data_IF_559341326648
#
_entry.id   IF_559341326648
#
_cell.length_a   1.000
_cell.length_b   1.000
_cell.length_c   1.000
_cell.angle_alpha   90.00
_cell.angle_beta   90.00
_cell.angle_gamma   90.00
#
_symmetry.space_group_name_H-M   'P 1'
#
loop_
_entity.id
_entity.type
_entity.pdbx_description
1 polymer ?
#
# COMPACT_ATOMS: atom_id res chain seq x y z
N UNK A 1 0.35 -25.22 4.33
CA UNK A 1 -0.07 -25.43 5.26
C UNK A 1 -1.52 -26.20 4.78
N UNK A 2 -2.61 -25.38 4.81
CA UNK A 2 -3.74 -25.68 4.63
C UNK A 2 -3.90 -25.83 3.33
N UNK A 3 -3.27 -26.52 2.55
CA UNK A 3 -3.24 -26.62 0.78
C UNK A 3 -3.84 -25.64 0.27
N UNK A 4 -3.79 -24.10 0.48
CA UNK A 4 -4.44 -22.80 0.23
C UNK A 4 -4.43 -22.43 -0.81
N UNK A 5 -2.93 -22.31 -1.71
CA UNK A 5 -2.36 -22.37 -2.51
C UNK A 5 -1.46 -23.14 -3.49
N UNK A 6 -1.63 -22.96 -4.54
CA UNK A 6 -0.42 -23.71 -5.67
C UNK A 6 0.94 -23.98 -5.40
N UNK A 7 1.48 -24.78 -5.15
CA UNK A 7 2.86 -24.75 -4.97
C UNK A 7 3.99 -25.09 -6.12
N UNK A 8 5.25 -24.59 -7.25
CA UNK A 8 6.14 -24.96 -8.04
C UNK A 8 6.96 -25.30 -7.50
N UNK A 9 7.87 -26.12 -8.37
CA UNK A 9 9.16 -26.40 -7.59
C UNK A 9 10.33 -24.65 -8.61
N UNK A 10 11.24 -24.60 -7.00
CA UNK A 10 12.25 -23.76 -7.28
C UNK A 10 12.85 -23.71 -8.91
N UNK A 11 13.71 -23.40 -8.87
CA UNK A 11 14.93 -23.28 -9.91
C UNK A 11 15.82 -24.52 -10.11
N UNK A 12 16.26 -24.92 -8.99
CA UNK A 12 16.98 -26.63 -9.13
C UNK A 12 15.37 -27.96 -9.07
N UNK A 13 14.43 -27.66 -8.65
CA UNK A 13 13.81 -28.57 -8.16
C UNK A 13 13.71 -29.23 -6.77
N UNK A 14 15.08 -28.87 -6.07
CA UNK A 14 15.13 -29.28 -4.65
C UNK A 14 14.24 -29.48 -3.90
N UNK A 15 13.29 -28.01 -4.04
CA UNK A 15 12.49 -27.34 -3.09
C UNK A 15 11.06 -26.64 -3.95
N UNK A 16 10.02 -26.87 -2.96
CA UNK A 16 8.57 -25.89 -3.61
C UNK A 16 8.44 -24.84 -2.80
N UNK A 17 7.87 -24.21 -3.84
CA UNK A 17 7.64 -22.47 -3.62
C UNK A 17 5.77 -22.14 -3.99
N UNK A 18 5.64 -21.29 -3.17
CA UNK A 18 4.02 -21.05 -3.37
C UNK A 18 4.53 -19.75 -4.81
N UNK A 19 3.45 -20.35 -5.49
CA UNK A 19 2.81 -19.51 -6.52
C UNK A 19 2.78 -18.20 -6.07
N UNK A 20 1.65 -18.32 -5.41
CA UNK A 20 1.14 -16.74 -4.89
C UNK A 20 0.75 -17.14 -3.01
N UNK A 21 0.59 -15.95 -2.64
CA UNK A 21 0.53 -15.66 -1.21
C UNK A 21 -1.06 -16.17 -1.21
N UNK A 22 -1.62 -16.58 0.35
CA UNK A 22 -2.82 -16.42 0.66
C UNK A 22 -3.39 -15.01 1.14
N UNK A 23 -3.24 -13.97 0.77
CA UNK A 23 -3.02 -12.51 1.04
C UNK A 23 -4.47 -12.45 1.46
N UNK A 24 -4.20 -11.67 2.93
CA UNK A 24 -5.97 -11.68 3.73
C UNK A 24 -5.90 -9.96 3.68
N UNK A 25 -5.13 -9.51 2.98
CA UNK A 25 -5.39 -7.77 2.92
C UNK A 25 -4.83 -7.59 1.37
N UNK A 26 -5.46 -6.43 0.89
CA UNK A 26 -5.31 -6.14 -0.56
C UNK A 26 -3.77 -5.56 -1.18
N UNK A 27 -2.74 -6.04 -1.11
CA UNK A 27 -1.30 -5.52 -0.67
C UNK A 27 -1.06 -4.92 -1.42
N UNK A 28 -1.12 -5.04 -2.70
CA UNK A 28 -1.01 -4.48 -3.87
C UNK A 28 -1.42 -2.67 -3.71
N UNK A 29 -2.58 -2.54 -3.59
CA UNK A 29 -3.06 -1.32 -3.32
C UNK A 29 -2.62 -0.57 -1.81
N UNK A 30 -2.43 -1.27 -0.97
CA UNK A 30 -1.70 -0.83 0.38
C UNK A 30 -0.55 -0.30 0.14
N UNK A 31 0.26 -0.81 -0.68
CA UNK A 31 1.89 -0.39 -0.73
C UNK A 31 2.45 0.08 -1.40
N UNK A 32 1.30 -0.26 -2.86
CA UNK A 32 1.61 0.40 -3.71
C UNK A 32 3.10 -0.81 -4.89
N UNK A 33 3.38 -0.48 -5.92
CA UNK A 33 4.58 -0.77 -6.84
C UNK A 33 4.56 -0.02 -7.53
N UNK A 34 5.66 0.06 -7.91
CA UNK A 34 7.02 0.64 -8.76
C UNK A 34 8.24 -0.53 -9.65
N UNK A 35 8.03 -0.47 -10.89
CA UNK A 35 8.94 -1.40 -11.83
C UNK A 35 8.68 -0.95 -12.85
N UNK A 36 9.67 -1.43 -14.11
CA UNK A 36 9.96 -0.69 -15.23
C UNK A 36 10.56 -2.33 -15.60
N UNK A 37 9.76 -3.01 -16.28
CA UNK A 37 10.15 -4.34 -17.49
C UNK A 37 10.33 -3.75 -19.12
N UNK A 38 10.16 -4.85 -19.68
CA UNK A 38 10.89 -4.76 -20.95
C UNK A 38 9.49 -4.02 -21.96
N UNK A 39 9.55 -2.98 -22.53
CA UNK A 39 8.59 -1.78 -23.03
C UNK A 39 7.34 -1.70 -22.30
N UNK A 40 7.22 -1.72 -20.77
CA UNK A 40 6.52 -1.54 -19.86
C UNK A 40 6.91 -1.21 -18.80
N UNK A 41 6.27 -0.52 -17.91
CA UNK A 41 6.29 0.43 -16.68
C UNK A 41 5.03 0.45 -15.59
N UNK A 42 5.46 -0.03 -14.33
CA UNK A 42 4.18 0.04 -13.46
C UNK A 42 4.45 1.26 -12.18
N UNK A 43 3.37 2.09 -12.02
CA UNK A 43 3.63 2.81 -10.47
C UNK A 43 2.39 2.90 -9.82
N UNK A 44 2.09 2.47 -9.09
CA UNK A 44 0.86 2.52 -8.43
C UNK A 44 1.20 3.23 -7.15
N UNK A 45 0.18 3.78 -6.48
CA UNK A 45 0.40 4.77 -5.44
C UNK A 45 -0.30 3.92 -4.38
N UNK A 46 0.43 3.91 -2.60
CA UNK A 46 0.07 3.34 -1.60
C UNK A 46 -1.70 3.97 -1.42
N UNK A 47 -2.64 3.41 -0.46
CA UNK A 47 -3.46 3.44 -0.16
C UNK A 47 -3.90 3.17 1.41
N UNK A 48 -4.85 3.80 2.03
CA UNK A 48 -5.76 4.07 3.41
C UNK A 48 -6.30 2.20 3.90
N UNK A 49 -5.64 1.35 4.55
CA UNK A 49 -6.40 0.08 4.84
C UNK A 49 -7.87 0.12 4.96
N UNK A 50 -8.15 1.25 5.51
CA UNK A 50 -9.72 1.50 6.00
C UNK A 50 -10.49 1.50 4.83
N UNK A 51 -9.93 2.69 4.24
CA UNK A 51 -10.57 2.73 2.70
C UNK A 51 -10.61 1.85 1.58
N UNK A 52 -9.97 1.07 1.20
CA UNK A 52 -9.76 0.12 0.69
C UNK A 52 -10.15 -1.32 1.41
N UNK A 53 -10.84 -1.63 2.28
CA UNK A 53 -11.57 -2.79 2.85
C UNK A 53 -12.88 -2.18 2.70
N UNK A 54 -13.11 -0.82 3.25
CA UNK A 54 -14.80 -0.17 2.84
C UNK A 54 -14.97 -0.26 1.79
N UNK A 55 -13.87 -0.35 0.45
CA UNK A 55 -14.62 -0.48 -0.93
C UNK A 55 -14.94 -1.39 -1.34
N UNK A 56 -13.77 -2.82 -0.67
CA UNK A 56 -13.48 -4.26 -1.19
C UNK A 56 -14.81 -4.63 -0.51
N UNK A 57 -15.32 -4.37 0.65
CA UNK A 57 -16.89 -4.44 0.93
C UNK A 57 -17.90 -3.65 0.02
N UNK A 58 -17.91 -2.60 -0.26
CA UNK A 58 -18.99 -1.90 -0.97
C UNK A 58 -19.37 -2.76 -2.54
N UNK A 59 -18.03 -3.49 -2.77
CA UNK A 59 -18.31 -4.56 -3.83
C UNK A 59 -19.16 -5.86 -3.89
N UNK A 60 -18.93 -6.28 -2.07
CA UNK A 60 -19.63 -7.33 -1.77
C UNK A 60 -20.70 -7.57 -1.81
N UNK A 61 -21.02 -6.29 -1.43
CA UNK A 61 -22.92 -5.64 -0.81
C UNK A 61 -23.34 -5.72 -2.55
N UNK A 62 -22.99 -5.20 -3.14
CA UNK A 62 -23.35 -4.79 -4.62
C UNK A 62 -22.05 -5.33 -5.54
N UNK A 63 -21.97 -5.89 -6.45
CA UNK A 63 -21.44 -6.52 -7.55
C UNK A 63 -21.12 -5.07 -8.84
N UNK A 64 -22.25 -4.19 -9.09
CA UNK A 64 -22.46 -3.56 -10.04
C UNK A 64 -22.06 -2.31 -9.44
N UNK A 65 -21.87 -1.68 -8.37
CA UNK A 65 -21.16 -0.59 -7.92
C UNK A 65 -20.24 0.33 -8.96
N UNK A 66 -20.63 1.34 -8.86
CA UNK A 66 -19.68 2.00 -10.30
C UNK A 66 -18.04 2.57 -9.68
N UNK A 67 -17.22 3.18 -10.40
CA UNK A 67 -15.82 3.37 -9.86
C UNK A 67 -16.01 5.03 -8.93
N UNK A 68 -17.37 5.53 -9.48
CA UNK A 68 -17.85 6.87 -8.79
C UNK A 68 -18.34 6.33 -7.04
N UNK A 69 -19.17 5.59 -7.06
CA UNK A 69 -19.48 5.22 -5.80
C UNK A 69 -17.97 4.82 -5.08
N UNK A 70 -17.68 3.78 -5.66
CA UNK A 70 -16.51 3.22 -4.91
C UNK A 70 -15.42 4.37 -4.43
N UNK A 71 -15.00 5.78 -5.15
CA UNK A 71 -14.60 6.72 -4.82
C UNK A 71 -15.46 7.49 -3.27
N UNK A 72 -16.36 7.30 -3.31
CA UNK A 72 -17.11 7.65 -1.86
C UNK A 72 -16.38 6.84 -0.67
N UNK A 73 -15.52 5.66 -0.62
CA UNK A 73 -15.11 4.87 0.55
C UNK A 73 -13.64 5.26 0.33
N UNK A 74 -12.93 5.15 -1.29
CA UNK A 74 -11.31 4.93 -1.77
C UNK A 74 -11.45 6.49 -2.02
N UNK A 75 -10.92 7.67 -1.38
CA UNK A 75 -11.27 9.10 -1.66
C UNK A 75 -9.98 9.30 -2.36
N UNK A 76 -8.72 8.63 -2.46
CA UNK A 76 -7.39 8.74 -3.05
C UNK A 76 -6.42 8.03 -2.27
N UNK A 77 -5.16 7.99 -3.02
CA UNK A 77 -4.00 7.53 -2.68
C UNK A 77 -3.90 8.05 -1.15
N UNK A 78 -3.14 7.37 -0.63
CA UNK A 78 -2.09 7.62 1.06
C UNK A 78 -0.98 7.24 0.96
N UNK A 79 -0.20 8.51 0.72
CA UNK A 79 1.56 8.76 0.69
C UNK A 79 1.76 8.45 2.47
N UNK A 80 3.05 7.42 2.68
CA UNK A 80 3.42 7.36 3.80
C UNK A 80 4.30 8.87 4.39
N UNK A 81 4.68 9.70 3.61
CA UNK A 81 5.15 11.23 3.41
C UNK A 81 4.17 12.00 3.35
N UNK A 82 2.90 11.59 3.91
CA UNK A 82 1.81 12.71 3.56
C UNK A 82 2.22 13.60 2.17
N UNK A 83 1.74 14.97 2.40
CA UNK A 83 1.97 15.95 0.97
C UNK A 83 0.34 16.26 1.02
N UNK A 84 0.48 17.17 0.01
CA UNK A 84 -0.59 17.36 -0.38
C UNK A 84 -1.20 17.14 -1.91
N UNK A 85 -2.08 16.29 -2.23
CA UNK A 85 -2.41 16.07 -3.50
C UNK A 85 -3.53 17.28 -4.50
N UNK A 86 -2.76 18.12 -5.31
CA UNK A 86 -3.31 19.41 -6.15
C UNK A 86 -4.45 18.82 -7.33
N UNK A 87 -5.65 18.61 -6.93
CA UNK A 87 -6.89 18.13 -7.56
C UNK A 87 -7.30 16.69 -7.78
N UNK A 88 -7.95 16.59 -8.27
CA UNK A 88 -8.89 15.23 -7.97
C UNK A 88 -9.11 14.67 -9.26
N UNK A 89 -9.27 15.16 -10.27
CA UNK A 89 -8.49 15.14 -11.81
C UNK A 89 -8.14 13.33 -11.91
N UNK A 90 -6.90 14.09 -11.85
CA UNK A 90 -5.74 12.89 -12.16
C UNK A 90 -6.56 11.51 -11.48
N UNK A 91 -6.70 11.22 -10.24
CA UNK A 91 -7.24 10.39 -9.53
C UNK A 91 -8.40 9.75 -10.24
N UNK A 92 -9.37 9.98 -10.20
CA UNK A 92 -10.62 9.53 -10.91
C UNK A 92 -10.12 9.31 -12.15
N UNK A 93 -8.99 9.72 -13.30
CA UNK A 93 -8.95 8.85 -14.40
C UNK A 93 -8.18 7.94 -13.96
N UNK A 94 -7.05 7.69 -13.48
CA UNK A 94 -6.59 7.34 -12.78
C UNK A 94 -7.37 5.67 -12.04
N UNK A 95 -8.53 5.94 -11.38
CA UNK A 95 -9.32 5.04 -10.79
C UNK A 95 -10.12 4.29 -11.77
N UNK A 96 -10.46 5.68 -13.24
CA UNK A 96 -11.52 4.71 -14.43
C UNK A 96 -10.49 4.17 -15.44
N UNK A 97 -9.85 4.49 -15.64
CA UNK A 97 -8.52 3.79 -17.12
C UNK A 97 -7.73 3.19 -16.33
N UNK A 98 -7.05 3.07 -15.45
CA UNK A 98 -5.45 2.73 -14.68
C UNK A 98 -4.29 3.59 -14.81
N UNK A 99 -4.59 4.91 -15.94
CA UNK A 99 -3.56 6.08 -16.04
C UNK A 99 -4.01 7.28 -15.61
N UNK A 100 -3.39 7.97 -15.22
CA UNK A 100 -3.43 9.15 -14.49
C UNK A 100 -2.32 9.65 -14.05
N UNK A 101 -2.12 11.19 -14.20
CA UNK A 101 -1.22 12.08 -13.35
C UNK A 101 -1.65 12.92 -12.05
N UNK A 102 -0.99 12.68 -10.68
CA UNK A 102 -1.61 13.61 -9.39
C UNK A 102 -0.22 14.10 -9.54
N UNK A 103 -0.50 15.69 -8.98
CA UNK A 103 0.33 16.65 -8.28
C UNK A 103 0.56 16.27 -7.10
N UNK A 104 1.95 15.87 -6.23
CA UNK A 104 2.11 16.12 -4.89
C UNK A 104 2.88 17.47 -4.76
N UNK A 105 2.10 18.34 -3.53
CA UNK A 105 3.53 19.00 -3.08
C UNK A 105 3.44 18.97 -1.65
N UNK A 106 4.69 19.60 -1.37
CA UNK A 106 5.08 19.93 0.07
C UNK A 106 3.70 20.57 0.98
N UNK A 107 3.46 19.90 2.57
CA UNK A 107 2.89 20.86 3.37
C UNK A 107 3.78 21.93 3.78
N UNK A 108 3.63 23.02 3.78
CA UNK A 108 4.17 24.30 4.56
C UNK A 108 3.46 25.10 5.62
N UNK A 109 3.58 25.39 6.00
CA UNK A 109 3.42 26.46 7.20
C UNK A 109 4.24 27.56 7.05
N UNK A 110 3.54 28.87 6.88
CA UNK A 110 4.40 30.13 6.85
C UNK A 110 4.05 31.22 8.05
N UNK A 111 5.21 31.44 9.10
CA UNK A 111 4.85 32.05 10.21
C UNK A 111 5.58 34.18 10.03
N UNK A 112 4.84 34.54 10.37
CA UNK A 112 4.94 35.93 10.60
C UNK A 112 5.05 36.61 9.15
N UNK A 113 3.80 36.16 8.31
CA UNK A 113 3.34 36.67 7.27
C UNK A 113 2.30 37.69 7.06
N UNK A 114 1.40 37.67 8.48
CA UNK A 114 0.67 38.91 9.13
C UNK A 114 1.42 39.63 9.28
N UNK A 115 1.32 41.51 9.07
CA UNK A 115 1.30 42.39 9.20
C UNK A 115 0.56 43.12 9.91
N UNK A 116 0.18 42.11 11.25
CA UNK A 116 -0.72 42.27 12.24
C UNK A 116 -0.02 42.66 13.75
N UNK A 117 0.21 44.03 13.81
CA UNK A 117 -0.38 44.38 15.42
C UNK A 117 0.50 43.85 16.38
N UNK A 118 1.60 42.89 16.25
CA UNK A 118 2.16 42.18 17.25
C UNK A 118 3.88 42.96 17.40
N UNK A 119 4.06 43.66 17.99
CA UNK A 119 5.64 44.25 18.27
C UNK A 119 6.45 42.96 18.71
N UNK A 120 7.18 42.69 17.83
CA UNK A 120 7.78 41.42 18.49
C UNK A 120 8.70 41.08 17.06
N UNK A 121 9.62 41.67 16.25
CA UNK A 121 10.79 41.25 15.41
C UNK A 121 10.89 40.04 14.96
N UNK A 122 9.95 39.10 14.59
CA UNK A 122 10.07 37.96 13.69
C UNK A 122 10.51 37.81 12.21
N UNK A 123 11.45 37.38 12.38
CA UNK A 123 11.62 37.42 10.49
C UNK A 123 10.28 36.11 9.69
N UNK A 124 9.95 36.64 8.36
CA UNK A 124 9.01 35.60 8.15
C UNK A 124 9.76 34.56 7.53
N UNK A 125 9.13 33.20 8.05
CA UNK A 125 9.64 32.15 8.02
C UNK A 125 8.91 31.09 6.92
N UNK A 126 9.25 29.93 5.95
CA UNK A 126 8.80 28.85 5.32
C UNK A 126 9.50 27.92 6.31
N UNK A 127 8.00 26.52 6.63
CA UNK A 127 8.37 25.69 7.33
C UNK A 127 7.66 24.44 7.24
N UNK A 128 8.42 23.79 5.98
CA UNK A 128 8.02 22.25 5.40
C UNK A 128 8.24 21.45 6.41
N UNK A 129 6.88 20.78 6.75
CA UNK A 129 6.06 19.67 7.54
C UNK A 129 6.58 18.91 6.60
N UNK A 130 6.44 18.23 5.55
CA UNK A 130 6.03 17.29 4.72
C UNK A 130 6.51 17.58 3.68
N UNK A 131 6.74 16.35 3.02
CA UNK A 131 7.61 16.55 1.69
C UNK A 131 6.99 15.45 0.70
N UNK A 132 6.68 15.55 -0.48
CA UNK A 132 6.24 14.41 -1.71
C UNK A 132 6.78 13.49 -1.76
N UNK A 133 5.77 12.03 -2.20
CA UNK A 133 6.24 11.15 -1.88
C UNK A 133 7.68 11.09 -2.84
N UNK A 134 8.99 9.60 -2.04
CA UNK A 134 9.93 9.51 -2.98
C UNK A 134 10.87 10.72 -2.72
N UNK A 135 10.73 12.18 -2.49
CA UNK A 135 11.68 13.11 -2.37
C UNK A 135 13.03 12.92 -1.45
N UNK A 136 14.00 12.92 -1.90
CA UNK A 136 14.75 13.21 -0.35
C UNK A 136 15.32 14.76 -0.07
N UNK A 137 15.34 14.30 1.21
CA UNK A 137 15.25 15.54 2.08
C UNK A 137 16.53 16.39 1.97
N UNK A 138 17.73 15.64 2.53
CA UNK A 138 19.13 16.50 2.21
C UNK A 138 19.18 16.69 0.64
N UNK A 139 18.44 16.04 -0.03
CA UNK A 139 18.76 16.54 -1.65
C UNK A 139 17.63 17.39 -2.13
N UNK A 140 16.70 18.11 -1.65
CA UNK A 140 15.94 19.35 -1.57
C UNK A 140 16.83 20.01 -1.00
N UNK A 141 17.09 20.14 0.36
CA UNK A 141 17.76 21.52 1.13
C UNK A 141 19.17 21.81 -0.07
N UNK A 142 19.91 20.50 -0.51
CA UNK A 142 20.90 21.12 -1.02
C UNK A 142 20.61 21.72 -2.70
N UNK A 143 19.44 21.34 -3.49
CA UNK A 143 18.90 22.14 -4.40
C UNK A 143 18.43 23.31 -4.06
N UNK A 144 17.71 23.67 -3.00
CA UNK A 144 17.57 25.40 -2.21
C UNK A 144 18.63 25.82 -2.07
N UNK A 145 19.50 25.31 -1.44
CA UNK A 145 20.48 25.63 -1.38
C UNK A 145 21.38 26.53 -2.60
N UNK A 146 21.76 25.56 -3.59
CA UNK A 146 22.38 25.86 -5.23
C UNK A 146 21.72 26.57 -5.66
N UNK A 147 19.92 27.14 -5.24
CA UNK A 147 19.41 28.20 -5.75
C UNK A 147 19.56 29.33 -5.45
N UNK A 148 19.64 29.56 -3.80
CA UNK A 148 20.53 30.82 -3.60
C UNK A 148 21.81 31.10 -3.80
N UNK A 149 22.38 30.03 -3.87
CA UNK A 149 23.85 30.75 -4.46
C UNK A 149 23.67 31.11 -6.30
N UNK A 150 23.09 30.34 -7.38
CA UNK A 150 22.79 31.08 -8.27
C UNK A 150 21.91 32.29 -8.32
N UNK A 151 21.87 32.93 -7.03
CA UNK A 151 21.03 33.92 -6.62
C UNK A 151 19.68 33.92 -7.93
N UNK A 152 19.25 32.83 -7.87
CA UNK A 152 17.82 32.33 -8.88
C UNK A 152 16.70 32.85 -7.43
N UNK A 153 16.97 32.77 -6.48
CA UNK A 153 15.92 32.92 -5.16
C UNK A 153 16.84 33.58 -4.19
N UNK A 154 17.02 34.97 -4.00
CA UNK A 154 17.91 36.08 -3.36
C UNK A 154 17.19 36.60 -2.04
N UNK A 155 15.67 36.18 -2.09
CA UNK A 155 14.90 36.65 -0.48
C UNK A 155 15.55 35.84 0.61
N UNK A 156 16.26 34.46 0.51
CA UNK A 156 16.24 33.50 1.53
C UNK A 156 18.12 34.01 1.79
N UNK A 157 17.62 34.02 3.24
CA UNK A 157 18.95 34.31 4.56
C UNK A 157 19.36 33.11 4.82
N UNK A 158 18.36 32.03 4.79
CA UNK A 158 19.00 31.29 6.30
C UNK A 158 18.16 29.66 5.59
N UNK A 159 18.96 28.46 5.68
CA UNK A 159 18.27 27.69 5.76
C UNK A 159 18.55 26.40 6.91
N UNK A 160 17.50 25.79 7.60
CA UNK A 160 18.11 25.29 8.92
C UNK A 160 17.36 22.94 8.10
N UNK A 161 17.60 22.31 8.95
CA UNK A 161 17.00 21.18 8.78
C UNK A 161 17.13 21.39 10.75
N UNK A 162 15.97 21.41 11.26
CA UNK A 162 15.42 21.22 12.77
C UNK A 162 14.53 20.02 12.88
N UNK A 163 14.54 19.16 11.87
CA UNK A 163 13.96 17.65 12.01
C UNK A 163 14.34 17.42 13.33
N UNK A 164 13.44 16.35 13.77
CA UNK A 164 13.81 15.58 14.99
C UNK A 164 13.10 14.09 14.88
N UNK A 165 13.11 13.28 16.19
CA UNK A 165 12.30 11.97 16.33
C UNK A 165 10.64 12.17 16.54
N UNK A 166 10.63 13.65 16.35
CA UNK A 166 8.57 13.92 16.66
C UNK A 166 8.38 14.41 15.11
N UNK A 167 9.40 14.57 14.25
CA UNK A 167 8.74 15.30 13.07
C UNK A 167 9.55 15.75 12.37
N UNK A 168 9.35 15.93 10.72
CA UNK A 168 10.13 16.33 9.96
C UNK A 168 10.46 18.04 10.12
N UNK A 169 11.35 19.02 10.01
CA UNK A 169 10.62 20.30 9.80
C UNK A 169 12.21 20.99 9.64
N UNK A 170 12.03 21.81 7.80
CA UNK A 170 12.79 22.28 7.98
C UNK A 170 12.86 23.87 7.65
N UNK A 171 13.24 24.79 7.92
CA UNK A 171 13.01 26.21 8.52
C UNK A 171 14.13 26.70 6.97
N UNK A 172 12.99 27.72 6.39
CA UNK A 172 13.46 29.00 5.51
C UNK A 172 13.47 30.01 5.66
N UNK A 173 14.33 30.77 6.46
CA UNK A 173 14.33 32.18 7.33
C UNK A 173 14.75 33.12 6.12
N UNK A 174 13.72 34.09 5.77
CA UNK A 174 13.82 34.94 4.67
C UNK A 174 14.12 36.78 5.00
N UNK A 175 14.17 37.12 4.07
CA UNK A 175 14.42 38.72 4.24
C UNK A 175 12.68 39.51 4.75
N UNK A 176 13.14 40.38 5.57
CA UNK A 176 12.24 41.03 6.02
C UNK A 176 11.23 41.99 5.26
N UNK A 177 11.65 41.99 4.01
CA UNK A 177 11.25 42.37 2.76
C UNK A 177 10.87 41.51 1.82
N UNK A 178 10.73 40.08 1.71
CA UNK A 178 10.79 39.18 1.26
C UNK A 178 8.94 38.69 0.99
N UNK A 179 8.25 38.86 0.39
CA UNK A 179 7.18 38.46 -0.16
C UNK A 179 7.05 36.89 -0.35
N UNK A 180 6.48 36.28 0.58
CA UNK A 180 6.07 34.80 0.98
C UNK A 180 5.98 34.14 0.20
N UNK A 181 4.50 34.79 -0.38
CA UNK A 181 4.21 33.88 -1.34
C UNK A 181 4.70 33.93 -2.84
N UNK A 182 5.40 34.83 -3.28
CA UNK A 182 6.46 35.01 -4.45
C UNK A 182 7.30 33.89 -4.49
N UNK A 183 8.50 33.63 -3.05
CA UNK A 183 9.46 32.92 -2.49
C UNK A 183 8.75 31.59 -2.71
N UNK A 184 7.57 31.31 -2.13
CA UNK A 184 6.92 29.59 -1.42
C UNK A 184 6.52 29.18 -3.02
N UNK A 185 6.02 30.03 -4.27
CA UNK A 185 5.88 29.83 -5.51
C UNK A 185 6.77 29.40 -6.45
N UNK A 186 8.34 30.31 -6.43
CA UNK A 186 9.44 29.91 -6.68
C UNK A 186 10.10 29.17 -6.34
N UNK A 187 9.95 28.39 -4.98
CA UNK A 187 10.34 27.05 -4.42
C UNK A 187 9.66 26.00 -5.26
N UNK A 188 8.51 25.77 -5.16
CA UNK A 188 7.72 24.79 -6.20
C UNK A 188 7.68 24.50 -7.21
N UNK A 189 7.96 26.37 -7.96
CA UNK A 189 8.79 25.59 -9.72
C UNK A 189 9.57 25.38 -9.93
N UNK A 190 10.74 25.53 -8.85
CA UNK A 190 12.36 24.85 -9.20
C UNK A 190 13.09 23.90 -8.39
N UNK A 191 11.75 22.93 -7.14
CA UNK A 191 12.50 22.05 -6.15
C UNK A 191 11.46 21.15 -6.14
N UNK A 192 12.09 19.89 -5.75
CA UNK A 192 11.58 19.20 -5.76
C UNK A 192 9.94 19.60 -4.71
N UNK A 193 9.84 20.13 -4.07
CA UNK A 193 8.76 20.65 -3.14
C UNK A 193 7.23 20.15 -3.99
N UNK A 194 7.52 20.42 -5.05
CA UNK A 194 6.15 20.33 -5.82
C UNK A 194 6.69 18.94 -7.11
N UNK A 195 5.83 18.03 -6.94
CA UNK A 195 6.40 17.03 -8.28
C UNK A 195 4.86 16.55 -8.60
N UNK A 196 5.49 15.74 -9.81
CA UNK A 196 4.03 14.45 -10.58
C UNK A 196 4.20 13.29 -10.22
N UNK A 197 3.14 12.42 -9.94
CA UNK A 197 3.41 11.09 -9.88
C UNK A 197 2.47 10.92 -10.88
N UNK A 198 2.61 9.47 -12.03
CA UNK A 198 2.13 9.31 -12.70
C UNK A 198 1.97 7.99 -12.52
N UNK A 199 0.49 7.85 -11.84
CA UNK A 199 -0.09 6.63 -11.98
C UNK A 199 0.14 5.62 -13.25
N UNK A 200 0.14 4.41 -13.33
CA UNK A 200 0.12 3.56 -14.34
C UNK A 200 -0.29 2.20 -13.42
N UNK A 201 -1.32 1.34 -13.69
CA UNK A 201 -1.83 0.27 -12.65
C UNK A 201 -1.88 -0.95 -13.37
N UNK A 202 -0.56 -1.24 -14.11
CA UNK A 202 -0.09 -2.64 -14.70
C UNK A 202 0.22 -3.38 -13.78
N UNK A 203 -0.40 -4.32 -13.43
CA UNK A 203 -0.04 -5.61 -12.96
C UNK A 203 -0.33 -7.09 -14.00
N UNK A 204 0.15 -8.10 -13.18
CA UNK A 204 0.15 -9.56 -13.96
C UNK A 204 -1.43 -10.43 -13.51
N UNK A 205 -1.98 -10.73 -14.70
CA UNK A 205 -3.14 -11.12 -14.25
C UNK A 205 -3.16 -12.66 -15.26
N UNK A 206 -3.02 -14.10 -14.52
CA UNK A 206 -2.91 -15.11 -15.34
C UNK A 206 -1.80 -15.29 -15.95
N UNK A 207 -0.73 -14.92 -15.30
CA UNK A 207 0.66 -15.18 -15.98
C UNK A 207 1.05 -13.62 -17.36
N UNK A 208 0.22 -12.72 -17.78
CA UNK A 208 0.04 -11.56 -18.78
C UNK A 208 0.08 -10.64 -18.08
N UNK A 209 0.70 -9.47 -18.83
CA UNK A 209 0.30 -7.88 -17.93
C UNK A 209 -0.95 -7.41 -18.99
N UNK A 210 -1.48 -6.52 -17.71
CA UNK A 210 -3.08 -6.23 -17.89
C UNK A 210 -2.90 -4.63 -17.04
N UNK A 211 -3.62 -3.86 -17.67
CA UNK A 211 -3.57 -2.54 -17.10
C UNK A 211 -5.41 -2.78 -16.30
N UNK A 212 -4.89 -2.05 -15.28
CA UNK A 212 -6.18 -2.24 -14.21
C UNK A 212 -7.12 -0.72 -14.18
N UNK A 213 -8.35 -1.07 -14.04
CA UNK A 213 -8.90 0.26 -13.27
C UNK A 213 -8.94 -0.24 -11.62
N UNK A 214 -9.67 0.33 -10.91
CA UNK A 214 -9.53 0.86 -9.14
C UNK A 214 -10.49 -0.71 -8.48
N UNK A 215 -12.21 -0.78 -9.60
CA UNK A 215 -12.64 -1.50 -9.68
C UNK A 215 -12.06 -3.54 -9.62
N UNK A 216 -11.55 -3.40 -10.80
CA UNK A 216 -10.92 -4.65 -11.42
C UNK A 216 -10.18 -5.48 -10.36
N UNK A 217 -9.24 -4.38 -9.79
CA UNK A 217 -8.43 -4.74 -8.95
C UNK A 217 -8.83 -5.44 -7.72
N UNK A 218 -9.76 -4.40 -6.91
CA UNK A 218 -10.42 -5.18 -5.80
C UNK A 218 -11.19 -6.79 -6.19
N UNK A 219 -11.78 -6.38 -7.83
CA UNK A 219 -12.72 -7.91 -7.73
C UNK A 219 -11.62 -8.80 -7.72
N UNK A 220 -10.38 -8.77 -8.40
CA UNK A 220 -9.51 -10.05 -8.55
C UNK A 220 -8.73 -10.54 -6.91
N UNK A 221 -9.12 -9.18 -6.09
CA UNK A 221 -8.42 -9.58 -4.77
C UNK A 221 -9.49 -10.38 -4.24
N UNK A 222 -11.03 -9.94 -4.07
CA UNK A 222 -11.95 -10.73 -3.72
C UNK A 222 -11.90 -11.91 -4.36
N UNK A 223 -11.85 -12.30 -5.53
CA UNK A 223 -12.06 -13.32 -6.65
C UNK A 223 -10.76 -14.81 -5.68
N UNK A 224 -9.51 -13.95 -5.36
CA UNK A 224 -8.21 -14.65 -4.58
C UNK A 224 -8.67 -15.11 -3.49
N UNK A 225 -9.08 -14.21 -2.65
CA UNK A 225 -10.08 -14.29 -1.49
C UNK A 225 -11.08 -15.61 -0.99
N UNK A 226 -11.43 -15.22 -1.96
CA UNK A 226 -12.89 -16.32 -1.73
C UNK A 226 -12.34 -18.00 -2.45
N UNK A 227 -11.38 -17.84 -3.65
CA UNK A 227 -10.91 -19.49 -3.21
C UNK A 227 -9.75 -20.04 -2.71
N UNK A 228 -9.17 -18.56 -1.81
CA UNK A 228 -8.40 -19.19 -0.48
C UNK A 228 -9.20 -19.77 0.51
N UNK A 229 -10.25 -19.10 0.73
CA UNK A 229 -10.84 -19.48 1.81
C UNK A 229 -12.03 -20.86 1.38
N UNK A 230 -12.41 -21.24 0.18
CA UNK A 230 -13.01 -22.50 -0.16
C UNK A 230 -12.14 -23.41 0.18
N UNK A 231 -10.95 -23.45 -0.33
CA UNK A 231 -10.01 -24.60 -0.37
C UNK A 231 -9.37 -24.68 0.82
N UNK A 232 -9.28 -23.33 1.95
CA UNK A 232 -9.01 -23.83 3.14
C UNK A 232 -9.95 -24.47 4.40
N UNK A 233 -11.66 -24.07 3.71
CA UNK A 233 -12.76 -24.71 4.26
C UNK A 233 -13.08 -26.48 3.85
N UNK A 234 -12.41 -26.57 2.94
CA UNK A 234 -12.51 -28.19 1.91
C UNK A 234 -11.52 -28.92 2.80
N UNK A 235 -10.20 -28.35 3.13
CA UNK A 235 -8.85 -28.95 3.65
C UNK A 235 -9.29 -29.48 5.16
N UNK A 236 -10.06 -28.60 5.94
CA UNK A 236 -10.35 -28.42 6.99
C UNK A 236 -11.45 -29.41 7.36
N UNK A 237 -12.67 -29.85 6.55
CA UNK A 237 -13.40 -30.32 6.17
C UNK A 237 -12.66 -31.71 6.10
N UNK A 238 -12.23 -32.49 5.11
CA UNK A 238 -11.73 -33.51 4.40
C UNK A 238 -11.01 -33.79 5.96
N UNK A 239 -9.97 -32.91 7.26
CA UNK A 239 -9.41 -33.49 8.56
C UNK A 239 -10.23 -33.53 9.14
N UNK A 240 -11.14 -32.99 9.74
CA UNK A 240 -12.20 -33.23 9.98
C UNK A 240 -13.32 -34.67 10.05
N UNK A 241 -13.20 -35.13 8.55
CA UNK A 241 -14.01 -35.99 8.36
C UNK A 241 -12.73 -37.15 8.68
N UNK A 242 -11.55 -37.43 7.98
CA UNK A 242 -10.62 -37.93 8.63
C UNK A 242 -10.51 -38.35 10.13
N UNK A 243 -10.75 -37.18 10.75
CA UNK A 243 -10.63 -37.51 12.33
C UNK A 243 -11.88 -37.84 12.70
N UNK A 244 -12.81 -38.27 12.02
CA UNK A 244 -14.34 -38.61 12.97
C UNK A 244 -14.07 -40.09 12.15
N UNK A 245 -13.82 -40.76 11.14
CA UNK A 245 -13.67 -41.92 10.95
C UNK A 245 -12.68 -42.52 12.12
N UNK A 246 -11.23 -42.26 12.19
CA UNK A 246 -10.81 -43.11 12.99
C UNK A 246 -11.78 -42.85 14.74
N UNK A 247 -11.69 -41.83 14.92
CA UNK A 247 -12.50 -41.44 16.60
C UNK A 247 -13.95 -42.62 16.28
N UNK A 248 -14.65 -43.38 15.57
CA UNK A 248 -15.55 -44.17 15.58
C UNK A 248 -15.10 -45.45 15.30
N UNK A 249 -14.08 -45.37 14.78
CA UNK A 249 -13.06 -46.96 14.95
C UNK A 249 -13.52 -47.75 16.44
N UNK A 250 -12.27 -46.55 16.80
CA UNK A 250 -12.42 -46.17 18.20
C UNK A 250 -13.20 -46.33 19.28
N UNK A 251 -14.51 -45.67 19.06
CA UNK A 251 -15.27 -46.31 19.83
C UNK A 251 -16.41 -47.26 19.53
N UNK A 252 -15.92 -48.22 18.57
CA UNK A 252 -16.75 -49.66 17.94
C UNK A 252 -15.39 -50.40 18.86
N UNK A 253 -14.24 -50.25 18.81
CA UNK A 253 -13.16 -51.04 19.46
C UNK A 253 -13.62 -51.10 21.03
N UNK A 254 -13.38 -49.73 21.81
CA UNK A 254 -14.09 -49.42 23.06
C UNK A 254 -15.45 -49.97 23.46
N UNK A 255 -16.23 -50.14 22.38
CA UNK A 255 -17.81 -51.04 23.02
C UNK A 255 -17.39 -51.95 23.34
N UNK A 256 -16.32 -52.91 22.63
CA UNK A 256 -16.18 -54.12 22.26
C UNK A 256 -14.65 -54.78 22.95
N UNK A 257 -14.32 -54.24 24.04
CA UNK A 257 -12.81 -54.04 24.12
C UNK A 257 -12.24 -55.53 24.41
N UNK A 258 -13.40 -56.22 25.44
CA UNK A 258 -12.87 -57.32 25.68
C UNK A 258 -12.29 -58.34 24.23
N UNK A 259 -13.24 -58.17 23.28
CA UNK A 259 -13.66 -58.86 22.02
C UNK A 259 -12.17 -58.72 21.67
N UNK A 260 -11.73 -57.16 21.10
CA UNK A 260 -10.57 -56.72 20.24
C UNK A 260 -9.42 -57.36 21.11
N UNK A 261 -9.36 -57.13 22.69
CA UNK A 261 -8.11 -57.97 23.31
C UNK A 261 -8.07 -59.19 22.80
N UNK A 262 -9.33 -60.10 22.77
CA UNK A 262 -9.18 -61.84 22.73
C UNK A 262 -8.93 -61.86 20.88
N UNK A 263 -9.00 -61.05 20.14
CA UNK A 263 -8.44 -61.65 18.76
C UNK A 263 -7.31 -60.90 18.47
N UNK A 264 -6.53 -59.86 19.21
CA UNK A 264 -5.45 -60.07 19.12
C UNK A 264 -4.52 -60.28 19.62
N UNK A 265 -4.80 -61.40 21.38
CA UNK A 265 -4.27 -62.30 21.57
C UNK A 265 -4.13 -63.22 21.09
N UNK A 266 -5.00 -63.70 20.13
CA UNK A 266 -5.27 -65.28 19.05
C UNK A 266 -4.10 -64.98 17.62
N UNK A 267 -4.04 -63.86 17.44
CA UNK A 267 -3.56 -63.55 16.23
C UNK A 267 -2.11 -63.62 16.28
N UNK A 268 -1.40 -64.46 14.89
CA UNK A 268 -0.27 -64.72 15.05
C UNK A 268 1.20 -63.73 15.25
N UNK A 269 0.44 -62.48 14.12
CA UNK A 269 1.31 -60.90 14.18
C UNK A 269 0.24 -60.15 13.86
N UNK A 270 0.98 -58.81 14.10
CA UNK A 270 0.24 -57.60 13.68
C UNK A 270 -0.68 -57.49 12.40
N UNK A 271 0.01 -58.34 11.52
CA UNK A 271 -0.91 -58.33 10.14
C UNK A 271 -1.97 -59.29 10.03
N UNK A 272 -2.16 -59.94 11.01
CA UNK A 272 -2.81 -60.89 10.72
C UNK A 272 -4.18 -60.73 11.52
N UNK A 273 -3.67 -59.58 12.98
CA UNK A 273 -4.60 -59.53 13.68
C UNK A 273 -5.45 -57.91 12.91
#
# INVERSE_FOLDING_TARGET
DKETVDFAPNYDNSLKEPRVLPAKVPQLLLNGSSGIAVGMATNIPPHNLGEVIDGAVMIIEDPQVSIKELMTAIKGPDFPTGGIICGRAGIKCAYETGKGIIKMQAAVFTEGADGGKNEGKKKPRIIIKEIPYQVNKAKLIGDIAQLVQDKKILDITNLRDESDRKGMRVVIELNRSANVDIVLNNLYKHTKMKTSFGINTLAISEGRPKLFNLKEMLVCFLAHRKEVVERRTRYELRKARERAHILEGLKIALSNIDEVVQIIKKSDNVKTA
#
